data_IF_878089104838
#
_entry.id   IF_878089104838
#
_cell.length_a   1.000
_cell.length_b   1.000
_cell.length_c   1.000
_cell.angle_alpha   90.00
_cell.angle_beta   90.00
_cell.angle_gamma   90.00
#
_symmetry.space_group_name_H-M   'P 1'
#
loop_
_entity.id
_entity.type
_entity.pdbx_description
1 polymer ?
2 non-polymer ?
3 non-polymer ?
4 non-polymer ?
5 non-polymer ?
6 water ?
#
# COMPACT_ATOMS: atom_id res chain seq x y z
N UNK A 12 21.38 -9.21 -13.74
CA UNK A 12 20.63 -8.50 -12.72
C UNK A 12 19.34 -7.84 -13.23
N UNK A 13 18.97 -6.72 -12.62
CA UNK A 13 17.66 -6.12 -12.86
C UNK A 13 17.87 -4.68 -13.34
N UNK A 14 17.18 -4.23 -14.38
CA UNK A 14 17.28 -2.81 -14.75
C UNK A 14 16.26 -1.98 -13.94
N UNK A 15 16.70 -0.86 -13.37
CA UNK A 15 15.82 0.11 -12.74
C UNK A 15 14.68 0.52 -13.67
N UNK A 16 13.45 0.42 -13.15
CA UNK A 16 12.27 0.84 -13.88
C UNK A 16 12.10 2.35 -14.06
N UNK A 17 12.86 3.14 -13.30
CA UNK A 17 12.77 4.58 -13.47
C UNK A 17 13.85 5.07 -14.44
N UNK A 18 15.09 4.63 -14.27
CA UNK A 18 16.17 5.25 -15.04
C UNK A 18 17.00 4.23 -15.81
N UNK A 19 16.77 2.93 -15.64
CA UNK A 19 17.56 1.90 -16.32
C UNK A 19 18.93 1.66 -15.71
N UNK A 20 19.26 2.34 -14.62
CA UNK A 20 20.42 2.02 -13.80
C UNK A 20 20.45 0.57 -13.33
N UNK A 21 21.50 0.15 -12.63
CA UNK A 21 21.52 -1.21 -12.11
C UNK A 21 20.91 -1.28 -10.72
N UNK A 22 20.16 -2.35 -10.47
CA UNK A 22 19.54 -2.54 -9.16
C UNK A 22 20.31 -3.52 -8.29
N UNK A 23 20.72 -3.09 -7.11
CA UNK A 23 21.38 -3.99 -6.17
C UNK A 23 20.47 -4.54 -5.09
N UNK A 24 20.33 -5.86 -5.04
CA UNK A 24 19.48 -6.46 -4.00
C UNK A 24 20.03 -6.30 -2.59
N UNK A 25 19.12 -6.08 -1.64
CA UNK A 25 19.49 -6.04 -0.24
C UNK A 25 18.66 -6.92 0.68
N UNK A 26 17.53 -7.43 0.17
CA UNK A 26 16.61 -8.19 1.02
C UNK A 26 15.92 -9.23 0.16
N UNK A 27 15.92 -10.47 0.63
CA UNK A 27 15.34 -11.55 -0.19
C UNK A 27 14.33 -12.20 0.75
N UNK A 28 13.06 -12.03 0.39
CA UNK A 28 11.95 -12.60 1.17
C UNK A 28 11.43 -13.92 0.64
N UNK A 29 12.18 -14.46 -0.32
CA UNK A 29 11.86 -15.82 -0.77
C UNK A 29 10.63 -15.97 -1.65
N UNK A 30 10.16 -17.20 -1.79
CA UNK A 30 9.05 -17.46 -2.70
C UNK A 30 7.79 -16.98 -1.99
N UNK A 31 6.94 -16.27 -2.73
CA UNK A 31 5.73 -15.71 -2.17
C UNK A 31 4.57 -15.98 -3.14
N UNK A 32 3.38 -16.18 -2.60
CA UNK A 32 2.15 -16.23 -3.38
C UNK A 32 1.61 -14.86 -3.73
N UNK A 33 0.58 -14.76 -4.58
CA UNK A 33 -0.11 -13.48 -4.76
C UNK A 33 -0.74 -13.15 -3.41
N UNK A 34 -0.62 -11.90 -2.97
CA UNK A 34 -0.95 -11.58 -1.59
C UNK A 34 -2.44 -11.45 -1.34
N UNK A 35 -3.21 -11.18 -2.40
CA UNK A 35 -4.64 -10.92 -2.25
C UNK A 35 -5.44 -12.07 -2.87
N UNK A 36 -4.80 -13.22 -3.10
CA UNK A 36 -5.60 -14.35 -3.62
C UNK A 36 -6.02 -15.22 -2.43
N UNK A 37 -7.31 -15.25 -2.15
CA UNK A 37 -7.88 -16.01 -1.02
C UNK A 37 -8.65 -17.23 -1.55
N UNK A 38 -8.19 -18.45 -1.30
CA UNK A 38 -8.80 -19.62 -1.95
C UNK A 38 -9.88 -20.23 -1.08
N UNK A 39 -10.89 -20.81 -1.71
CA UNK A 39 -11.84 -21.60 -0.93
C UNK A 39 -11.13 -22.86 -0.42
N UNK A 40 -11.57 -23.40 0.72
CA UNK A 40 -10.75 -24.48 1.27
C UNK A 40 -10.64 -25.75 0.42
N UNK A 41 -11.62 -25.96 -0.45
CA UNK A 41 -11.60 -27.06 -1.41
C UNK A 41 -10.76 -26.85 -2.65
N UNK A 42 -10.32 -25.61 -2.91
CA UNK A 42 -9.54 -25.39 -4.11
C UNK A 42 -8.24 -26.19 -4.07
N UNK A 43 -7.77 -26.57 -5.25
CA UNK A 43 -6.45 -27.19 -5.35
C UNK A 43 -5.44 -26.28 -4.67
N UNK A 44 -4.55 -26.94 -3.94
CA UNK A 44 -3.33 -26.35 -3.38
C UNK A 44 -2.27 -26.12 -4.46
N UNK A 45 -2.62 -25.28 -5.43
CA UNK A 45 -1.60 -24.76 -6.34
C UNK A 45 -1.82 -23.26 -6.22
N UNK A 46 -0.70 -22.53 -6.27
CA UNK A 46 -0.75 -21.07 -6.37
C UNK A 46 0.37 -20.52 -7.24
N UNK A 47 0.13 -19.41 -7.91
CA UNK A 47 1.23 -18.71 -8.55
C UNK A 47 2.26 -18.31 -7.48
N UNK A 48 3.56 -18.47 -7.70
CA UNK A 48 4.51 -17.87 -6.75
C UNK A 48 5.56 -17.16 -7.56
N UNK A 49 6.29 -16.27 -6.89
CA UNK A 49 7.29 -15.47 -7.58
C UNK A 49 8.36 -15.24 -6.49
N UNK A 50 9.54 -14.77 -6.85
CA UNK A 50 10.53 -14.48 -5.82
C UNK A 50 10.42 -13.02 -5.38
N UNK A 51 10.12 -12.77 -4.11
CA UNK A 51 9.98 -11.38 -3.65
C UNK A 51 11.32 -10.92 -3.10
N UNK A 52 11.97 -9.98 -3.76
CA UNK A 52 13.26 -9.47 -3.25
C UNK A 52 13.32 -8.00 -3.62
N UNK A 53 14.10 -7.24 -2.87
CA UNK A 53 14.11 -5.78 -2.93
C UNK A 53 15.54 -5.31 -3.11
N UNK A 54 15.66 -4.28 -3.95
CA UNK A 54 16.98 -3.74 -4.24
C UNK A 54 16.88 -2.24 -4.40
N UNK A 55 18.01 -1.64 -4.73
CA UNK A 55 18.06 -0.18 -4.83
C UNK A 55 18.79 0.14 -6.11
N UNK A 56 18.28 1.08 -6.91
CA UNK A 56 18.98 1.42 -8.13
C UNK A 56 20.29 2.14 -7.76
N UNK A 57 21.34 1.85 -8.53
CA UNK A 57 22.64 2.53 -8.44
C UNK A 57 22.67 4.02 -8.79
N UNK A 58 21.79 4.42 -9.68
CA UNK A 58 21.83 5.75 -10.26
C UNK A 58 20.82 6.71 -9.64
N UNK A 59 19.58 6.29 -9.44
CA UNK A 59 18.56 7.20 -8.92
C UNK A 59 18.08 6.97 -7.48
N UNK A 60 18.61 5.93 -6.85
CA UNK A 60 18.25 5.60 -5.47
C UNK A 60 16.86 5.04 -5.20
N UNK A 61 16.16 4.77 -6.29
CA UNK A 61 14.87 4.11 -6.17
C UNK A 61 14.96 2.68 -5.65
N UNK A 62 14.22 2.45 -4.57
CA UNK A 62 14.16 1.09 -4.00
C UNK A 62 12.95 0.45 -4.67
N UNK A 63 13.15 -0.78 -5.18
CA UNK A 63 12.14 -1.46 -5.96
C UNK A 63 12.32 -2.97 -5.88
N UNK A 64 11.24 -3.68 -6.19
CA UNK A 64 11.36 -5.14 -6.30
C UNK A 64 12.21 -5.60 -7.50
N UNK A 65 12.74 -6.82 -7.41
CA UNK A 65 13.52 -7.35 -8.54
C UNK A 65 12.74 -8.27 -9.47
N UNK A 66 11.53 -8.66 -9.10
CA UNK A 66 10.68 -9.39 -10.06
C UNK A 66 9.31 -8.73 -10.08
N UNK A 67 8.80 -8.44 -11.29
CA UNK A 67 7.46 -7.87 -11.45
C UNK A 67 6.43 -9.01 -11.55
N UNK A 68 5.33 -8.90 -10.83
CA UNK A 68 4.16 -9.72 -11.09
C UNK A 68 3.32 -9.06 -12.17
N UNK A 69 2.89 -9.80 -13.20
CA UNK A 69 2.07 -9.14 -14.22
C UNK A 69 0.82 -8.50 -13.61
N UNK A 70 0.52 -7.29 -14.10
CA UNK A 70 -0.57 -6.53 -13.50
C UNK A 70 -1.91 -7.31 -13.47
N UNK A 71 -2.17 -8.08 -14.52
CA UNK A 71 -3.46 -8.71 -14.67
C UNK A 71 -3.56 -9.90 -13.76
N UNK A 72 -2.46 -10.36 -13.15
CA UNK A 72 -2.62 -11.37 -12.12
C UNK A 72 -3.07 -10.78 -10.79
N UNK A 73 -2.81 -9.50 -10.60
CA UNK A 73 -3.12 -8.85 -9.32
C UNK A 73 -4.42 -8.07 -9.33
N UNK A 74 -4.70 -7.41 -10.46
CA UNK A 74 -5.83 -6.50 -10.54
C UNK A 74 -6.73 -6.97 -11.68
N UNK A 75 -7.93 -7.36 -11.25
CA UNK A 75 -8.95 -7.93 -12.11
C UNK A 75 -10.27 -7.98 -11.34
N UNK A 76 -11.21 -8.73 -11.91
CA UNK A 76 -12.59 -8.66 -11.50
C UNK A 76 -12.82 -8.98 -10.03
N UNK A 77 -12.03 -9.89 -9.47
CA UNK A 77 -12.24 -10.33 -8.10
C UNK A 77 -11.15 -9.85 -7.13
N UNK A 78 -10.34 -8.88 -7.53
CA UNK A 78 -9.49 -8.25 -6.52
C UNK A 78 -10.32 -7.83 -5.29
N UNK A 79 -9.86 -8.20 -4.09
CA UNK A 79 -10.77 -8.16 -2.94
C UNK A 79 -10.60 -6.98 -2.00
N UNK A 80 -9.68 -6.06 -2.29
CA UNK A 80 -9.37 -5.05 -1.27
C UNK A 80 -10.43 -3.96 -1.37
N UNK A 81 -11.07 -3.67 -0.25
CA UNK A 81 -12.12 -2.68 -0.21
C UNK A 81 -11.67 -1.53 0.68
N UNK A 82 -11.32 -0.40 0.06
CA UNK A 82 -10.72 0.69 0.84
C UNK A 82 -11.67 1.16 1.93
N UNK A 83 -12.96 1.19 1.59
CA UNK A 83 -13.94 1.78 2.53
C UNK A 83 -14.15 1.00 3.80
N UNK A 84 -13.47 -0.14 3.97
CA UNK A 84 -13.58 -0.94 5.18
C UNK A 84 -12.97 -0.29 6.40
N UNK A 85 -12.28 0.83 6.25
CA UNK A 85 -11.68 1.52 7.39
C UNK A 85 -12.28 2.92 7.55
N UNK A 86 -12.77 3.16 8.77
CA UNK A 86 -13.40 4.46 9.09
C UNK A 86 -12.36 5.57 9.07
N UNK A 87 -11.18 5.28 9.61
CA UNK A 87 -10.08 6.25 9.59
C UNK A 87 -9.74 6.59 8.13
N UNK A 88 -9.69 5.64 7.19
CA UNK A 88 -9.28 5.99 5.84
C UNK A 88 -10.45 6.71 5.17
N UNK A 89 -11.71 6.38 5.46
CA UNK A 89 -12.83 7.10 4.83
C UNK A 89 -12.71 8.59 5.20
N UNK A 90 -12.39 8.87 6.45
CA UNK A 90 -12.28 10.28 6.88
C UNK A 90 -11.06 10.97 6.25
N UNK A 91 -10.00 10.19 6.12
CA UNK A 91 -8.70 10.68 5.69
C UNK A 91 -8.96 11.11 4.23
N UNK A 92 -9.65 10.32 3.41
CA UNK A 92 -9.82 10.68 2.02
C UNK A 92 -10.84 11.80 1.79
N UNK A 93 -11.89 11.84 2.61
CA UNK A 93 -12.92 12.88 2.47
C UNK A 93 -12.22 14.21 2.75
N UNK A 94 -11.39 14.26 3.79
CA UNK A 94 -10.62 15.45 4.07
C UNK A 94 -9.71 15.87 2.93
N UNK A 95 -9.00 14.92 2.31
CA UNK A 95 -8.09 15.24 1.21
C UNK A 95 -8.96 15.81 0.08
N UNK A 96 -10.13 15.22 -0.14
CA UNK A 96 -10.94 15.67 -1.27
C UNK A 96 -11.44 17.10 -0.98
N UNK A 97 -11.82 17.40 0.25
CA UNK A 97 -12.24 18.79 0.54
C UNK A 97 -11.08 19.75 0.36
N UNK A 98 -9.88 19.36 0.78
CA UNK A 98 -8.74 20.24 0.60
C UNK A 98 -8.52 20.47 -0.89
N UNK A 99 -8.68 19.49 -1.76
CA UNK A 99 -8.51 19.79 -3.18
C UNK A 99 -9.64 20.68 -3.71
N UNK A 100 -10.86 20.51 -3.19
CA UNK A 100 -12.00 21.32 -3.66
C UNK A 100 -11.77 22.77 -3.24
N UNK A 101 -11.09 22.96 -2.11
CA UNK A 101 -10.82 24.32 -1.65
C UNK A 101 -9.62 24.98 -2.29
N UNK A 102 -8.76 24.24 -2.99
CA UNK A 102 -7.48 24.78 -3.45
C UNK A 102 -7.31 24.58 -4.96
N UNK A 103 -7.09 23.36 -5.42
CA UNK A 103 -6.75 23.13 -6.82
C UNK A 103 -7.93 23.00 -7.78
N UNK A 104 -9.13 22.80 -7.24
CA UNK A 104 -10.34 22.59 -8.03
C UNK A 104 -11.33 23.77 -7.94
N UNK A 105 -10.80 24.97 -7.76
CA UNK A 105 -11.66 26.14 -7.66
C UNK A 105 -12.02 26.79 -8.99
N UNK A 106 -11.47 26.33 -10.11
CA UNK A 106 -11.77 27.04 -11.35
C UNK A 106 -13.21 26.96 -11.85
N UNK A 107 -13.46 27.50 -13.05
CA UNK A 107 -14.72 27.09 -13.69
C UNK A 107 -14.50 25.65 -14.18
N UNK A 108 -15.45 24.73 -14.02
CA UNK A 108 -15.28 23.41 -14.67
C UNK A 108 -13.92 22.76 -14.40
N UNK A 109 -13.58 22.59 -13.11
CA UNK A 109 -12.39 21.83 -12.72
C UNK A 109 -12.57 20.33 -13.06
N UNK A 110 -11.50 19.55 -13.19
CA UNK A 110 -11.57 18.13 -13.54
C UNK A 110 -10.46 17.43 -12.73
N UNK A 111 -10.89 16.41 -11.99
CA UNK A 111 -9.95 15.59 -11.22
C UNK A 111 -10.03 14.13 -11.66
N UNK A 112 -8.85 13.55 -11.93
CA UNK A 112 -8.74 12.12 -12.24
C UNK A 112 -8.03 11.39 -11.09
N UNK A 113 -8.62 10.30 -10.62
CA UNK A 113 -7.97 9.50 -9.60
C UNK A 113 -7.52 8.17 -10.23
N UNK A 114 -6.25 7.82 -10.01
CA UNK A 114 -5.70 6.52 -10.44
C UNK A 114 -5.86 5.58 -9.25
N UNK A 115 -6.61 4.49 -9.43
CA UNK A 115 -6.80 3.55 -8.31
C UNK A 115 -7.95 3.91 -7.39
N UNK A 116 -9.10 4.33 -7.93
CA UNK A 116 -10.20 4.84 -7.10
C UNK A 116 -10.87 3.81 -6.21
N UNK A 117 -10.66 2.52 -6.52
CA UNK A 117 -11.27 1.41 -5.80
C UNK A 117 -12.76 1.64 -5.66
N UNK A 118 -13.28 1.54 -4.45
CA UNK A 118 -14.72 1.58 -4.24
C UNK A 118 -15.25 3.01 -4.13
N UNK A 119 -14.42 3.98 -4.48
CA UNK A 119 -14.83 5.39 -4.49
C UNK A 119 -14.63 6.15 -3.19
N UNK A 120 -13.83 5.59 -2.27
CA UNK A 120 -13.52 6.23 -0.97
C UNK A 120 -13.17 7.72 -1.05
N UNK A 121 -12.44 8.13 -2.09
CA UNK A 121 -12.12 9.56 -2.25
C UNK A 121 -13.11 10.25 -3.19
N UNK A 122 -13.34 9.66 -4.35
CA UNK A 122 -14.15 10.35 -5.36
C UNK A 122 -15.59 10.67 -4.92
N UNK A 123 -16.14 9.90 -3.99
CA UNK A 123 -17.51 10.16 -3.52
C UNK A 123 -17.61 11.63 -3.13
N UNK A 124 -16.68 12.17 -2.33
CA UNK A 124 -16.73 13.57 -1.94
C UNK A 124 -16.66 14.51 -3.14
N UNK A 125 -15.93 14.17 -4.20
CA UNK A 125 -15.82 15.04 -5.35
C UNK A 125 -17.16 15.03 -6.11
N UNK A 126 -17.72 13.84 -6.32
CA UNK A 126 -19.02 13.70 -6.96
C UNK A 126 -20.08 14.47 -6.17
N UNK A 127 -20.08 14.37 -4.85
CA UNK A 127 -21.09 15.10 -4.06
C UNK A 127 -20.94 16.61 -4.11
N UNK A 128 -19.75 17.10 -4.45
CA UNK A 128 -19.52 18.51 -4.77
C UNK A 128 -19.87 18.89 -6.21
N UNK A 129 -20.32 17.93 -7.01
CA UNK A 129 -20.71 18.23 -8.39
C UNK A 129 -19.57 18.52 -9.33
N UNK A 130 -18.32 18.14 -8.99
CA UNK A 130 -17.15 18.43 -9.81
C UNK A 130 -16.87 17.32 -10.83
N UNK A 131 -16.54 17.62 -12.09
CA UNK A 131 -16.27 16.62 -13.12
C UNK A 131 -15.05 15.80 -12.67
N UNK A 132 -15.15 14.48 -12.85
CA UNK A 132 -14.09 13.62 -12.36
C UNK A 132 -14.11 12.30 -13.12
N UNK A 133 -13.04 11.52 -12.95
CA UNK A 133 -12.98 10.20 -13.56
C UNK A 133 -12.01 9.42 -12.70
N UNK A 134 -12.51 8.25 -12.29
CA UNK A 134 -11.73 7.22 -11.58
C UNK A 134 -11.24 6.19 -12.58
N UNK A 135 -9.97 5.81 -12.46
CA UNK A 135 -9.47 4.65 -13.20
C UNK A 135 -9.37 3.53 -12.19
N UNK A 136 -10.01 2.41 -12.52
CA UNK A 136 -10.05 1.29 -11.57
C UNK A 136 -10.13 0.02 -12.41
N UNK A 137 -8.99 -0.65 -12.64
CA UNK A 137 -9.01 -1.83 -13.50
C UNK A 137 -9.59 -3.05 -12.83
N UNK A 138 -9.84 -3.00 -11.52
CA UNK A 138 -10.48 -4.09 -10.79
C UNK A 138 -11.98 -3.86 -10.80
N UNK A 139 -12.66 -4.64 -11.64
CA UNK A 139 -14.03 -4.26 -11.95
C UNK A 139 -15.04 -4.43 -10.81
N UNK A 140 -14.82 -5.38 -9.92
CA UNK A 140 -15.73 -5.58 -8.78
C UNK A 140 -15.75 -4.34 -7.91
N UNK A 141 -14.58 -3.82 -7.57
CA UNK A 141 -14.58 -2.64 -6.70
C UNK A 141 -14.99 -1.43 -7.53
N UNK A 142 -14.66 -1.39 -8.82
CA UNK A 142 -15.13 -0.29 -9.65
C UNK A 142 -16.65 -0.19 -9.66
N UNK A 143 -17.32 -1.35 -9.65
CA UNK A 143 -18.78 -1.30 -9.65
C UNK A 143 -19.28 -0.69 -8.34
N UNK A 144 -18.61 -0.95 -7.22
CA UNK A 144 -19.04 -0.33 -5.97
C UNK A 144 -18.94 1.20 -6.02
N UNK A 145 -17.92 1.74 -6.70
CA UNK A 145 -17.77 3.18 -6.86
C UNK A 145 -18.89 3.65 -7.76
N UNK A 146 -19.14 2.95 -8.86
CA UNK A 146 -20.20 3.42 -9.74
C UNK A 146 -21.59 3.42 -9.09
N UNK A 147 -21.85 2.48 -8.19
CA UNK A 147 -23.07 2.52 -7.38
C UNK A 147 -23.26 3.82 -6.60
N UNK A 148 -22.18 4.52 -6.27
CA UNK A 148 -22.24 5.73 -5.48
C UNK A 148 -22.42 6.89 -6.47
N UNK A 149 -22.53 6.62 -7.77
CA UNK A 149 -22.65 7.69 -8.75
C UNK A 149 -21.35 8.27 -9.28
N UNK A 150 -20.23 7.65 -8.89
CA UNK A 150 -18.93 8.03 -9.45
C UNK A 150 -18.67 7.56 -10.88
N UNK A 151 -18.07 8.39 -11.71
CA UNK A 151 -17.71 8.03 -13.07
C UNK A 151 -16.37 7.29 -12.99
N UNK A 152 -16.39 6.04 -13.47
CA UNK A 152 -15.24 5.15 -13.36
C UNK A 152 -14.97 4.56 -14.75
N UNK A 153 -13.69 4.49 -15.12
CA UNK A 153 -13.26 3.67 -16.25
C UNK A 153 -12.54 2.42 -15.76
N UNK A 154 -12.92 1.24 -16.23
CA UNK A 154 -12.35 0.00 -15.71
C UNK A 154 -11.16 -0.25 -16.63
N UNK A 155 -10.07 0.49 -16.42
CA UNK A 155 -8.89 0.36 -17.26
C UNK A 155 -7.74 0.71 -16.31
N UNK A 156 -6.54 0.28 -16.67
CA UNK A 156 -5.32 0.80 -16.05
C UNK A 156 -5.03 2.17 -16.62
N UNK A 157 -4.70 3.11 -15.74
CA UNK A 157 -4.01 4.32 -16.16
C UNK A 157 -2.62 4.00 -16.69
N UNK A 158 -2.37 4.48 -17.89
CA UNK A 158 -1.09 4.41 -18.59
C UNK A 158 -1.07 5.44 -19.71
N UNK A 159 0.01 5.55 -20.46
CA UNK A 159 0.09 6.59 -21.50
C UNK A 159 -1.13 6.60 -22.42
N UNK A 160 -1.48 5.45 -22.98
CA UNK A 160 -2.56 5.39 -23.96
C UNK A 160 -3.91 5.75 -23.40
N UNK A 161 -4.24 5.28 -22.19
CA UNK A 161 -5.58 5.54 -21.67
C UNK A 161 -5.62 7.01 -21.22
N UNK A 162 -4.50 7.58 -20.76
CA UNK A 162 -4.46 9.00 -20.38
C UNK A 162 -4.70 9.81 -21.65
N UNK A 163 -4.11 9.40 -22.77
CA UNK A 163 -4.27 10.16 -24.01
C UNK A 163 -5.73 10.16 -24.41
N UNK A 164 -6.37 9.02 -24.20
CA UNK A 164 -7.75 8.88 -24.62
C UNK A 164 -8.62 9.80 -23.75
N UNK A 165 -8.34 9.82 -22.45
CA UNK A 165 -9.08 10.74 -21.58
C UNK A 165 -8.79 12.21 -21.96
N UNK A 166 -7.57 12.56 -22.32
CA UNK A 166 -7.29 13.95 -22.68
C UNK A 166 -8.13 14.32 -23.90
N UNK A 167 -8.16 13.42 -24.87
CA UNK A 167 -8.88 13.64 -26.12
C UNK A 167 -10.36 13.94 -25.92
N UNK A 168 -11.02 13.20 -25.03
CA UNK A 168 -12.46 13.33 -24.87
C UNK A 168 -12.86 14.26 -23.73
N UNK A 169 -12.00 14.42 -22.73
CA UNK A 169 -12.37 15.18 -21.53
C UNK A 169 -11.58 16.46 -21.24
N UNK A 170 -10.47 16.70 -21.96
CA UNK A 170 -9.66 17.89 -21.80
C UNK A 170 -8.72 17.63 -20.64
N UNK A 171 -7.92 18.64 -20.26
CA UNK A 171 -6.93 18.48 -19.22
C UNK A 171 -7.49 18.33 -17.82
N UNK A 172 -6.74 17.59 -17.00
CA UNK A 172 -7.13 17.48 -15.60
C UNK A 172 -6.32 18.47 -14.77
N UNK A 173 -7.04 19.13 -13.88
CA UNK A 173 -6.39 20.03 -12.91
C UNK A 173 -5.63 19.29 -11.82
N UNK A 174 -6.17 18.13 -11.43
CA UNK A 174 -5.46 17.30 -10.44
C UNK A 174 -5.50 15.87 -10.98
N UNK A 175 -4.35 15.20 -10.93
CA UNK A 175 -4.32 13.72 -11.00
C UNK A 175 -3.85 13.22 -9.64
N UNK A 176 -4.59 12.27 -9.05
CA UNK A 176 -4.29 11.86 -7.67
C UNK A 176 -4.24 10.33 -7.64
N UNK A 177 -3.33 9.82 -6.83
CA UNK A 177 -3.24 8.38 -6.66
C UNK A 177 -2.83 8.08 -5.23
N UNK A 178 -3.63 7.24 -4.54
CA UNK A 178 -3.20 6.85 -3.20
C UNK A 178 -2.93 5.36 -3.10
N UNK A 179 -1.78 4.95 -2.55
CA UNK A 179 -1.51 3.52 -2.37
C UNK A 179 -1.62 2.75 -3.68
N UNK A 180 -1.34 3.46 -4.76
CA UNK A 180 -1.48 2.89 -6.11
C UNK A 180 -0.21 3.11 -6.95
N UNK A 181 0.38 4.31 -6.95
CA UNK A 181 1.51 4.54 -7.84
C UNK A 181 2.64 3.58 -7.47
N UNK A 182 2.84 3.29 -6.19
CA UNK A 182 3.92 2.35 -5.85
C UNK A 182 3.67 0.91 -6.28
N UNK A 183 2.47 0.66 -6.79
CA UNK A 183 2.14 -0.67 -7.27
C UNK A 183 2.56 -0.86 -8.72
N UNK A 184 2.94 0.22 -9.40
CA UNK A 184 2.99 0.25 -10.86
C UNK A 184 4.43 0.28 -11.38
N UNK A 185 4.96 -0.86 -11.82
CA UNK A 185 6.36 -0.79 -12.28
C UNK A 185 6.54 0.05 -13.55
N UNK A 186 5.46 0.21 -14.32
CA UNK A 186 5.47 1.03 -15.54
C UNK A 186 5.19 2.51 -15.27
N UNK A 187 5.87 2.94 -14.21
CA UNK A 187 5.73 4.34 -13.76
C UNK A 187 6.12 5.36 -14.81
N UNK A 188 7.04 5.01 -15.70
CA UNK A 188 7.38 5.94 -16.77
C UNK A 188 6.17 6.12 -17.68
N UNK A 189 5.46 5.06 -18.05
CA UNK A 189 4.24 5.18 -18.85
C UNK A 189 3.18 6.00 -18.11
N UNK A 190 3.04 5.78 -16.81
CA UNK A 190 2.11 6.62 -16.03
C UNK A 190 2.53 8.10 -16.11
N UNK A 191 3.82 8.38 -15.96
CA UNK A 191 4.29 9.76 -16.04
C UNK A 191 4.06 10.36 -17.42
N UNK A 192 4.20 9.56 -18.49
CA UNK A 192 3.92 10.15 -19.78
C UNK A 192 2.43 10.40 -19.91
N UNK A 193 1.60 9.52 -19.34
CA UNK A 193 0.17 9.75 -19.18
C UNK A 193 -0.20 11.03 -18.45
N UNK A 194 0.46 11.22 -17.31
CA UNK A 194 0.30 12.49 -16.60
C UNK A 194 0.70 13.70 -17.44
N UNK A 195 1.85 13.61 -18.10
CA UNK A 195 2.27 14.67 -19.02
C UNK A 195 1.23 14.95 -20.11
N UNK A 196 0.62 13.93 -20.70
CA UNK A 196 -0.42 14.16 -21.70
C UNK A 196 -1.68 14.78 -21.12
N UNK A 197 -2.05 14.42 -19.90
CA UNK A 197 -3.39 14.71 -19.39
C UNK A 197 -3.43 15.93 -18.45
N UNK A 198 -2.35 16.25 -17.75
CA UNK A 198 -2.45 17.24 -16.68
C UNK A 198 -2.43 18.64 -17.30
N UNK A 199 -3.19 19.57 -16.73
CA UNK A 199 -3.22 20.98 -17.11
C UNK A 199 -1.78 21.46 -16.92
N UNK A 200 -1.38 22.46 -17.71
CA UNK A 200 -0.05 23.03 -17.57
C UNK A 200 0.24 23.54 -16.16
N UNK A 201 -0.79 24.06 -15.49
CA UNK A 201 -0.73 24.46 -14.07
C UNK A 201 -1.37 23.49 -13.08
N UNK A 202 -1.49 22.24 -13.50
CA UNK A 202 -2.00 21.22 -12.58
C UNK A 202 -0.96 20.54 -11.69
N UNK A 203 -1.45 19.65 -10.83
CA UNK A 203 -0.57 18.88 -9.93
C UNK A 203 -0.89 17.39 -10.05
N UNK A 204 0.16 16.57 -9.91
CA UNK A 204 -0.01 15.12 -9.78
C UNK A 204 0.39 14.83 -8.34
N UNK A 205 -0.55 14.29 -7.57
CA UNK A 205 -0.32 14.20 -6.13
C UNK A 205 -0.44 12.71 -5.86
N UNK A 206 0.53 12.12 -5.18
CA UNK A 206 0.37 10.70 -4.82
C UNK A 206 0.88 10.44 -3.41
N UNK A 207 0.27 9.46 -2.72
CA UNK A 207 0.73 9.14 -1.38
C UNK A 207 0.90 7.62 -1.30
N UNK A 208 1.98 7.18 -0.66
CA UNK A 208 2.35 5.76 -0.68
C UNK A 208 3.22 5.48 0.55
N UNK A 209 3.31 4.22 1.01
CA UNK A 209 4.17 3.86 2.14
C UNK A 209 5.59 4.42 1.94
N UNK A 210 6.06 5.07 3.00
CA UNK A 210 7.35 5.76 2.94
C UNK A 210 8.53 4.93 3.40
N UNK A 211 9.60 4.93 2.59
CA UNK A 211 10.81 4.17 2.89
C UNK A 211 11.29 4.52 4.29
N UNK A 212 11.17 5.79 4.68
CA UNK A 212 11.70 6.24 5.97
C UNK A 212 11.05 5.53 7.14
N UNK A 213 9.73 5.41 7.02
CA UNK A 213 8.97 4.72 8.04
C UNK A 213 9.24 3.22 8.01
N UNK A 214 9.39 2.67 6.79
CA UNK A 214 9.61 1.22 6.72
C UNK A 214 10.94 0.85 7.37
N UNK A 215 11.99 1.63 7.09
CA UNK A 215 13.29 1.40 7.72
C UNK A 215 13.25 1.63 9.24
N UNK A 216 12.59 2.68 9.69
CA UNK A 216 12.56 2.98 11.12
C UNK A 216 11.75 1.94 11.90
N UNK A 217 10.68 1.41 11.30
CA UNK A 217 9.79 0.50 12.04
C UNK A 217 10.07 -0.95 11.65
N UNK A 218 11.02 -1.22 10.77
CA UNK A 218 11.27 -2.55 10.25
C UNK A 218 9.98 -3.17 9.72
N UNK A 219 9.13 -2.37 9.07
CA UNK A 219 7.79 -2.83 8.67
C UNK A 219 7.88 -3.51 7.28
N UNK A 220 8.56 -4.65 7.24
CA UNK A 220 8.89 -5.34 5.99
C UNK A 220 7.61 -5.90 5.38
N UNK A 221 6.53 -6.02 6.15
CA UNK A 221 5.28 -6.55 5.58
C UNK A 221 4.68 -5.57 4.56
N UNK A 222 5.19 -4.34 4.51
CA UNK A 222 4.82 -3.38 3.47
C UNK A 222 5.38 -3.83 2.12
N UNK A 223 6.22 -4.86 2.10
CA UNK A 223 6.82 -5.32 0.84
C UNK A 223 6.09 -6.59 0.43
N UNK A 224 5.36 -6.52 -0.69
CA UNK A 224 4.58 -7.67 -1.18
C UNK A 224 4.32 -7.35 -2.64
N UNK A 225 3.68 -8.29 -3.34
CA UNK A 225 3.59 -8.17 -4.80
C UNK A 225 3.09 -6.82 -5.38
N UNK A 226 2.10 -6.27 -4.68
CA UNK A 226 1.47 -5.04 -5.15
C UNK A 226 2.29 -3.79 -4.80
N UNK A 227 3.31 -3.91 -3.95
CA UNK A 227 4.15 -2.76 -3.65
C UNK A 227 5.54 -2.88 -4.27
N UNK A 228 5.58 -2.46 -5.54
CA UNK A 228 6.81 -2.52 -6.33
C UNK A 228 7.88 -1.51 -5.90
N UNK A 229 7.44 -0.30 -5.54
CA UNK A 229 8.40 0.75 -5.16
C UNK A 229 8.18 1.09 -3.71
N UNK A 230 9.30 1.34 -3.03
CA UNK A 230 9.24 1.99 -1.71
C UNK A 230 9.81 3.41 -1.82
N UNK A 231 8.91 4.35 -2.11
CA UNK A 231 9.35 5.70 -2.45
C UNK A 231 9.98 6.44 -1.27
N UNK A 232 10.92 7.30 -1.61
CA UNK A 232 11.42 8.29 -0.65
C UNK A 232 11.36 9.65 -1.35
N UNK A 233 11.61 10.73 -0.60
CA UNK A 233 11.64 12.05 -1.23
C UNK A 233 12.82 12.08 -2.21
N UNK A 234 13.96 11.51 -1.81
CA UNK A 234 15.11 11.47 -2.75
C UNK A 234 14.86 10.81 -4.10
N UNK A 235 14.28 9.62 -4.06
CA UNK A 235 14.00 8.96 -5.35
C UNK A 235 12.83 9.57 -6.12
N UNK A 236 11.80 10.04 -5.43
CA UNK A 236 10.70 10.71 -6.14
C UNK A 236 11.21 11.99 -6.82
N UNK A 237 12.06 12.76 -6.15
CA UNK A 237 12.61 13.98 -6.77
C UNK A 237 13.33 13.61 -8.06
N UNK A 238 14.17 12.58 -7.99
CA UNK A 238 14.89 12.06 -9.16
C UNK A 238 13.96 11.62 -10.25
N UNK A 239 12.94 10.85 -9.88
CA UNK A 239 12.01 10.35 -10.87
C UNK A 239 11.26 11.48 -11.56
N UNK A 240 10.82 12.45 -10.77
CA UNK A 240 10.09 13.55 -11.38
C UNK A 240 10.99 14.29 -12.37
N UNK A 241 12.16 14.68 -11.89
CA UNK A 241 13.10 15.50 -12.66
C UNK A 241 13.34 14.79 -13.99
N UNK A 242 13.56 13.48 -13.96
CA UNK A 242 13.90 12.76 -15.19
C UNK A 242 12.76 12.78 -16.19
N UNK A 243 11.54 13.06 -15.73
CA UNK A 243 10.34 12.90 -16.56
C UNK A 243 9.74 14.26 -16.88
N UNK A 244 10.47 15.33 -16.57
CA UNK A 244 9.96 16.68 -16.78
C UNK A 244 9.12 17.32 -15.68
N UNK A 245 9.00 16.66 -14.53
CA UNK A 245 8.25 17.23 -13.43
C UNK A 245 9.20 17.65 -12.32
N UNK A 246 8.62 18.19 -11.26
CA UNK A 246 9.41 18.64 -10.13
C UNK A 246 8.64 18.33 -8.85
N UNK A 247 9.36 17.83 -7.86
CA UNK A 247 8.79 17.63 -6.55
C UNK A 247 8.59 18.96 -5.81
N UNK A 248 7.34 19.39 -5.63
CA UNK A 248 7.09 20.74 -5.12
C UNK A 248 6.45 20.80 -3.73
N UNK A 249 5.96 19.66 -3.23
CA UNK A 249 5.55 19.60 -1.84
C UNK A 249 5.67 18.15 -1.32
N UNK A 250 5.86 18.01 -0.02
CA UNK A 250 5.79 16.70 0.65
C UNK A 250 5.03 16.90 1.95
N UNK A 251 4.25 15.88 2.33
CA UNK A 251 3.58 15.86 3.60
C UNK A 251 3.65 14.47 4.20
N UNK A 252 4.12 14.32 5.43
CA UNK A 252 4.08 12.99 6.03
C UNK A 252 2.70 12.71 6.60
N UNK A 253 2.23 11.46 6.48
CA UNK A 253 0.88 11.05 6.88
C UNK A 253 1.05 9.82 7.75
N UNK A 254 0.23 9.67 8.79
CA UNK A 254 0.36 8.49 9.67
C UNK A 254 -0.32 7.24 9.14
N UNK A 255 -1.17 7.37 8.12
CA UNK A 255 -1.91 6.24 7.64
C UNK A 255 -0.98 5.15 7.07
N UNK A 256 -1.50 3.94 7.12
CA UNK A 256 -0.81 2.81 6.51
C UNK A 256 0.62 2.61 7.03
N UNK A 257 0.80 2.97 8.31
CA UNK A 257 2.10 2.68 8.92
C UNK A 257 3.15 3.76 8.67
N UNK A 258 2.75 4.80 7.95
CA UNK A 258 3.59 5.95 7.60
C UNK A 258 3.78 6.13 6.11
N UNK A 259 3.34 7.30 5.66
CA UNK A 259 3.39 7.63 4.24
C UNK A 259 3.95 9.00 4.02
N UNK A 260 4.28 9.25 2.76
CA UNK A 260 4.50 10.63 2.33
C UNK A 260 3.54 10.87 1.17
N UNK A 261 2.94 12.06 1.16
CA UNK A 261 2.16 12.52 0.02
C UNK A 261 3.07 13.47 -0.77
N UNK A 262 3.35 13.11 -2.01
CA UNK A 262 4.26 13.86 -2.87
C UNK A 262 3.40 14.69 -3.83
N UNK A 263 3.74 15.97 -4.05
CA UNK A 263 3.11 16.79 -5.09
C UNK A 263 4.09 17.15 -6.19
N UNK A 264 3.72 16.78 -7.42
CA UNK A 264 4.58 16.98 -8.56
C UNK A 264 3.87 18.01 -9.44
N UNK A 265 4.63 18.97 -9.94
CA UNK A 265 4.12 19.92 -10.93
C UNK A 265 5.07 19.90 -12.12
N UNK A 266 4.64 20.47 -13.25
CA UNK A 266 5.59 20.64 -14.35
C UNK A 266 6.77 21.49 -13.91
N UNK A 267 7.96 21.12 -14.40
CA UNK A 267 9.15 21.75 -13.83
C UNK A 267 9.19 23.27 -13.93
N UNK A 268 9.56 23.93 -12.83
CA UNK A 268 9.59 25.38 -12.74
C UNK A 268 8.26 26.10 -12.67
N UNK A 269 7.17 25.34 -12.79
CA UNK A 269 5.89 26.03 -12.67
C UNK A 269 5.49 26.45 -11.26
N UNK A 270 6.01 25.79 -10.23
CA UNK A 270 5.68 26.26 -8.88
C UNK A 270 6.99 26.20 -8.10
N UNK A 271 7.09 26.96 -7.01
CA UNK A 271 8.32 26.90 -6.24
C UNK A 271 8.21 25.87 -5.12
N UNK A 272 9.20 24.96 -5.02
CA UNK A 272 9.01 23.94 -4.01
C UNK A 272 8.83 24.52 -2.63
N UNK A 273 7.98 23.91 -1.81
CA UNK A 273 7.94 24.28 -0.39
C UNK A 273 9.21 23.98 0.38
N UNK A 274 9.37 24.67 1.52
CA UNK A 274 10.52 24.38 2.36
C UNK A 274 10.50 22.92 2.78
N UNK A 275 9.31 22.32 2.83
CA UNK A 275 9.19 20.93 3.29
C UNK A 275 10.03 19.97 2.43
N UNK A 276 10.14 20.27 1.15
CA UNK A 276 10.83 19.37 0.24
C UNK A 276 12.32 19.32 0.60
N UNK A 277 12.94 20.50 0.69
CA UNK A 277 14.34 20.49 1.03
C UNK A 277 14.58 19.94 2.43
N UNK A 278 13.65 20.17 3.34
CA UNK A 278 13.85 19.70 4.70
C UNK A 278 13.89 18.17 4.76
N UNK A 279 12.95 17.55 4.05
CA UNK A 279 12.89 16.08 4.11
C UNK A 279 14.06 15.49 3.34
N UNK A 280 14.42 16.09 2.21
CA UNK A 280 15.61 15.67 1.48
C UNK A 280 16.84 15.67 2.39
N UNK A 281 17.00 16.77 3.12
CA UNK A 281 18.17 16.90 3.98
C UNK A 281 18.13 15.91 5.13
N UNK A 282 16.95 15.62 5.68
CA UNK A 282 16.88 14.60 6.74
C UNK A 282 17.22 13.19 6.25
N UNK A 283 16.72 12.84 5.06
CA UNK A 283 17.03 11.56 4.42
C UNK A 283 18.53 11.43 4.17
N UNK A 284 19.19 12.46 3.66
CA UNK A 284 20.64 12.49 3.46
C UNK A 284 21.36 12.35 4.78
N UNK A 285 20.91 13.08 5.79
CA UNK A 285 21.56 13.08 7.09
C UNK A 285 21.48 11.68 7.73
N UNK A 286 20.33 11.05 7.58
CA UNK A 286 20.03 9.78 8.19
C UNK A 286 20.50 8.64 7.30
N UNK A 287 21.11 8.94 6.17
CA UNK A 287 21.62 7.92 5.25
C UNK A 287 20.53 6.92 4.85
N UNK A 288 19.30 7.41 4.68
CA UNK A 288 18.16 6.51 4.49
C UNK A 288 18.37 5.52 3.36
N UNK A 289 18.85 6.01 2.22
CA UNK A 289 18.93 5.15 1.04
C UNK A 289 20.33 4.59 0.79
N UNK A 290 21.26 4.77 1.74
CA UNK A 290 22.57 4.14 1.65
C UNK A 290 22.38 2.62 1.74
N UNK A 291 23.13 1.91 0.89
CA UNK A 291 23.03 0.44 0.88
C UNK A 291 23.30 -0.18 2.25
N UNK A 292 24.19 0.43 3.03
CA UNK A 292 24.43 -0.10 4.36
C UNK A 292 23.24 0.04 5.30
N UNK A 293 22.50 1.14 5.19
CA UNK A 293 21.29 1.33 6.00
C UNK A 293 20.26 0.29 5.57
N UNK A 294 20.17 0.08 4.26
CA UNK A 294 19.09 -0.80 3.79
C UNK A 294 19.44 -2.26 4.15
N UNK A 295 20.73 -2.60 4.13
CA UNK A 295 21.16 -3.92 4.59
C UNK A 295 20.95 -4.11 6.07
N UNK A 296 21.16 -3.08 6.86
CA UNK A 296 20.84 -3.17 8.28
C UNK A 296 19.35 -3.38 8.55
N UNK A 297 18.48 -2.72 7.80
CA UNK A 297 17.04 -2.99 7.82
C UNK A 297 16.85 -4.49 7.51
N UNK A 298 17.51 -5.01 6.47
CA UNK A 298 17.29 -6.42 6.13
C UNK A 298 17.74 -7.34 7.25
N UNK A 299 18.82 -7.02 7.94
CA UNK A 299 19.20 -7.80 9.12
C UNK A 299 18.15 -7.70 10.21
N UNK A 300 17.53 -6.54 10.40
CA UNK A 300 16.50 -6.39 11.42
C UNK A 300 15.23 -7.20 11.04
N UNK A 301 15.01 -7.33 9.74
CA UNK A 301 13.86 -8.13 9.27
C UNK A 301 14.06 -9.58 9.71
N UNK A 302 15.26 -10.12 9.52
CA UNK A 302 15.49 -11.51 9.95
C UNK A 302 15.35 -11.65 11.46
N UNK A 303 15.78 -10.63 12.21
CA UNK A 303 15.62 -10.71 13.65
C UNK A 303 14.18 -10.75 14.13
N UNK A 304 13.32 -9.97 13.49
CA UNK A 304 11.88 -9.99 13.74
C UNK A 304 11.34 -11.37 13.34
N UNK A 305 11.70 -11.95 12.20
CA UNK A 305 11.23 -13.32 11.85
C UNK A 305 11.56 -14.26 13.00
N UNK A 306 12.83 -14.23 13.41
CA UNK A 306 13.30 -15.24 14.36
C UNK A 306 12.61 -15.07 15.71
N UNK A 307 12.46 -13.83 16.19
CA UNK A 307 11.75 -13.59 17.46
C UNK A 307 10.24 -13.89 17.36
N UNK A 308 9.64 -13.61 16.21
CA UNK A 308 8.20 -13.89 16.12
C UNK A 308 7.89 -15.39 16.09
N UNK A 309 8.66 -16.14 15.29
CA UNK A 309 8.44 -17.59 15.30
C UNK A 309 8.79 -18.17 16.69
N UNK A 310 9.88 -17.77 17.34
CA UNK A 310 10.13 -18.26 18.69
C UNK A 310 8.96 -17.98 19.61
N UNK A 311 8.38 -16.78 19.55
CA UNK A 311 7.26 -16.49 20.44
C UNK A 311 6.06 -17.39 20.13
N UNK A 312 5.69 -17.52 18.87
CA UNK A 312 4.51 -18.27 18.46
C UNK A 312 4.68 -19.73 18.89
N UNK A 313 5.88 -20.27 18.69
CA UNK A 313 6.14 -21.63 19.16
C UNK A 313 6.11 -21.84 20.67
N UNK A 314 6.69 -20.89 21.41
CA UNK A 314 6.57 -20.92 22.86
C UNK A 314 5.11 -20.85 23.31
N UNK A 315 4.29 -19.97 22.74
CA UNK A 315 2.86 -19.90 23.05
C UNK A 315 2.18 -21.26 22.84
N UNK A 316 2.46 -21.91 21.70
CA UNK A 316 1.87 -23.23 21.48
C UNK A 316 2.36 -24.21 22.59
N UNK A 317 3.63 -24.19 22.93
CA UNK A 317 4.17 -25.15 23.91
C UNK A 317 3.52 -24.88 25.27
N UNK A 318 3.11 -23.64 25.53
CA UNK A 318 2.47 -23.34 26.80
C UNK A 318 0.95 -23.45 26.75
N UNK A 319 0.39 -24.01 25.69
CA UNK A 319 -1.04 -24.24 25.54
C UNK A 319 -1.88 -22.98 25.47
N UNK A 320 -1.29 -21.92 24.93
CA UNK A 320 -2.05 -20.69 24.78
C UNK A 320 -2.57 -20.62 23.35
N UNK A 321 -3.79 -20.14 23.14
CA UNK A 321 -4.39 -20.07 21.79
C UNK A 321 -4.00 -18.77 21.10
N UNK A 322 -3.78 -18.83 19.79
CA UNK A 322 -3.31 -17.67 19.03
C UNK A 322 -4.14 -17.58 17.75
N UNK A 323 -4.68 -16.40 17.48
CA UNK A 323 -5.29 -16.18 16.16
C UNK A 323 -4.60 -14.95 15.56
N UNK A 324 -5.06 -14.62 14.35
CA UNK A 324 -4.60 -13.34 13.79
C UNK A 324 -5.77 -12.39 13.56
N UNK A 325 -5.47 -11.11 13.40
CA UNK A 325 -6.52 -10.12 13.16
C UNK A 325 -6.13 -9.22 11.99
N UNK A 326 -6.97 -9.33 10.96
CA UNK A 326 -6.88 -8.56 9.70
C UNK A 326 -6.17 -9.45 8.68
N UNK A 327 -6.85 -9.82 7.59
CA UNK A 327 -6.25 -10.64 6.51
C UNK A 327 -5.71 -9.65 5.49
N UNK A 328 -4.73 -8.91 5.98
CA UNK A 328 -4.08 -7.90 5.16
C UNK A 328 -3.37 -8.60 4.00
N UNK A 329 -3.19 -7.94 2.86
CA UNK A 329 -2.22 -8.39 1.88
C UNK A 329 -0.80 -8.51 2.45
N UNK A 330 -0.47 -7.52 3.29
CA UNK A 330 0.84 -7.51 3.95
C UNK A 330 1.15 -8.83 4.66
N UNK A 331 0.10 -9.35 5.28
CA UNK A 331 0.30 -10.55 6.10
C UNK A 331 0.83 -11.69 5.25
N UNK A 332 0.54 -11.71 3.94
CA UNK A 332 1.13 -12.82 3.18
C UNK A 332 2.65 -12.88 3.24
N UNK A 333 3.27 -11.70 3.33
CA UNK A 333 4.73 -11.71 3.44
C UNK A 333 5.20 -12.27 4.77
N UNK A 334 4.49 -11.84 5.80
CA UNK A 334 4.83 -12.32 7.12
C UNK A 334 4.64 -13.85 7.22
N UNK A 335 3.49 -14.38 6.80
CA UNK A 335 3.27 -15.80 7.07
C UNK A 335 4.17 -16.66 6.19
N UNK A 336 4.42 -16.22 4.95
CA UNK A 336 5.23 -17.03 4.04
C UNK A 336 6.72 -16.89 4.34
N UNK A 337 7.23 -15.69 4.65
CA UNK A 337 8.65 -15.61 5.02
C UNK A 337 8.90 -16.29 6.35
N UNK A 338 7.95 -16.23 7.29
CA UNK A 338 8.23 -16.73 8.63
C UNK A 338 7.86 -18.19 8.77
N UNK A 339 7.07 -18.71 7.83
CA UNK A 339 6.62 -20.10 7.97
C UNK A 339 5.51 -20.22 8.99
N UNK A 340 4.55 -19.30 9.03
CA UNK A 340 3.51 -19.36 10.04
C UNK A 340 2.23 -19.86 9.39
N UNK A 341 1.73 -20.99 9.86
CA UNK A 341 0.48 -21.51 9.32
C UNK A 341 -0.55 -21.80 10.39
N UNK A 342 -1.61 -22.57 10.07
CA UNK A 342 -2.73 -22.71 11.03
C UNK A 342 -2.37 -23.54 12.28
N UNK A 343 -1.27 -24.28 12.23
CA UNK A 343 -0.72 -24.89 13.44
C UNK A 343 -0.23 -23.90 14.50
N UNK A 344 0.07 -22.67 14.11
CA UNK A 344 0.50 -21.66 15.09
C UNK A 344 -0.48 -20.51 15.25
N UNK A 345 -1.26 -20.23 14.21
CA UNK A 345 -2.24 -19.14 14.24
C UNK A 345 -3.50 -19.72 13.60
N UNK A 346 -4.48 -19.97 14.44
CA UNK A 346 -5.53 -20.90 13.99
C UNK A 346 -6.52 -20.35 12.97
N UNK A 347 -6.76 -19.04 13.03
CA UNK A 347 -7.74 -18.36 12.20
C UNK A 347 -7.27 -16.93 12.05
N UNK A 348 -7.69 -16.29 10.98
CA UNK A 348 -7.53 -14.84 10.90
C UNK A 348 -8.93 -14.20 10.77
N UNK A 349 -9.19 -13.16 11.57
CA UNK A 349 -10.49 -12.47 11.55
C UNK A 349 -10.43 -11.23 10.68
N UNK A 350 -11.44 -11.08 9.81
CA UNK A 350 -11.42 -9.98 8.86
C UNK A 350 -12.82 -9.47 8.46
N UNK A 351 -12.97 -8.17 8.20
CA UNK A 351 -14.28 -7.64 7.85
C UNK A 351 -14.68 -7.73 6.39
N UNK A 352 -13.85 -8.28 5.51
CA UNK A 352 -14.06 -8.25 4.07
C UNK A 352 -14.83 -9.52 3.67
N UNK A 353 -16.10 -9.36 3.27
CA UNK A 353 -16.84 -10.58 2.94
C UNK A 353 -16.13 -11.48 1.93
N UNK A 354 -15.55 -10.89 0.89
CA UNK A 354 -14.94 -11.80 -0.08
C UNK A 354 -13.62 -12.45 0.34
N UNK A 355 -13.14 -12.12 1.54
CA UNK A 355 -11.99 -12.86 2.08
C UNK A 355 -12.46 -13.88 3.10
N UNK A 356 -13.67 -13.69 3.64
CA UNK A 356 -14.19 -14.64 4.63
C UNK A 356 -14.54 -16.04 4.12
N UNK A 357 -14.39 -17.05 4.97
CA UNK A 357 -14.65 -18.45 4.55
C UNK A 357 -13.71 -18.88 3.42
N UNK A 358 -12.50 -18.33 3.48
CA UNK A 358 -11.44 -18.63 2.54
C UNK A 358 -10.16 -18.87 3.34
N UNK A 359 -9.10 -19.27 2.65
CA UNK A 359 -7.79 -19.51 3.25
C UNK A 359 -6.82 -18.42 2.83
N UNK A 360 -5.94 -18.01 3.74
CA UNK A 360 -4.93 -17.02 3.31
C UNK A 360 -3.89 -17.59 2.36
N UNK A 361 -3.33 -16.74 1.50
CA UNK A 361 -2.42 -17.27 0.47
C UNK A 361 -1.12 -17.83 1.03
N UNK A 362 -0.73 -18.97 0.46
CA UNK A 362 0.53 -19.59 0.83
C UNK A 362 0.45 -20.36 2.13
N UNK A 363 0.05 -19.68 3.19
CA UNK A 363 -0.01 -20.29 4.51
C UNK A 363 -1.31 -21.02 4.82
N UNK A 364 -2.35 -20.67 4.09
CA UNK A 364 -3.65 -21.34 4.17
C UNK A 364 -4.28 -21.30 5.56
N UNK A 365 -4.14 -20.19 6.28
CA UNK A 365 -4.91 -20.05 7.51
C UNK A 365 -6.36 -19.64 7.20
N UNK A 366 -7.36 -20.29 7.82
CA UNK A 366 -8.73 -19.88 7.57
C UNK A 366 -9.07 -18.48 8.05
N UNK A 367 -9.81 -17.75 7.20
CA UNK A 367 -10.23 -16.38 7.47
C UNK A 367 -11.73 -16.49 7.82
N UNK A 368 -12.09 -15.84 8.92
CA UNK A 368 -13.45 -15.82 9.42
C UNK A 368 -13.87 -14.35 9.63
N UNK A 369 -15.19 -14.10 9.66
CA UNK A 369 -15.66 -12.72 9.84
C UNK A 369 -15.23 -12.24 11.22
N UNK A 370 -14.98 -10.94 11.30
CA UNK A 370 -14.54 -10.33 12.56
C UNK A 370 -15.63 -10.50 13.60
N UNK A 371 -16.88 -10.57 13.16
CA UNK A 371 -17.97 -10.79 14.12
C UNK A 371 -17.82 -12.10 14.90
N UNK A 372 -17.05 -13.04 14.38
CA UNK A 372 -16.69 -14.30 15.05
C UNK A 372 -15.61 -14.24 16.14
N UNK A 373 -14.99 -13.08 16.24
CA UNK A 373 -13.97 -12.85 17.26
C UNK A 373 -14.79 -12.29 18.42
N UNK A 374 -15.15 -13.17 19.36
CA UNK A 374 -16.08 -12.78 20.41
C UNK A 374 -15.91 -13.78 21.56
N UNK A 375 -16.60 -13.54 22.67
CA UNK A 375 -16.42 -14.42 23.84
C UNK A 375 -16.97 -15.81 23.47
N UNK A 376 -16.20 -16.89 23.69
CA UNK A 376 -14.90 -16.95 24.37
C UNK A 376 -13.73 -16.58 23.44
N UNK A 377 -12.98 -15.58 23.88
CA UNK A 377 -11.79 -15.09 23.15
C UNK A 377 -10.56 -16.00 23.24
N UNK A 378 -9.73 -15.98 22.18
CA UNK A 378 -8.43 -16.64 22.33
C UNK A 378 -7.53 -15.89 23.29
N UNK A 379 -6.42 -16.52 23.65
CA UNK A 379 -5.42 -15.90 24.51
C UNK A 379 -4.75 -14.70 23.82
N UNK A 380 -4.41 -14.85 22.54
CA UNK A 380 -3.59 -13.86 21.84
C UNK A 380 -4.13 -13.63 20.45
N UNK A 381 -4.05 -12.38 19.98
CA UNK A 381 -4.39 -12.11 18.57
C UNK A 381 -3.14 -11.43 18.00
N UNK A 382 -2.54 -12.07 16.99
CA UNK A 382 -1.46 -11.50 16.20
C UNK A 382 -2.01 -10.43 15.31
N UNK A 383 -1.58 -9.18 15.52
CA UNK A 383 -2.19 -8.08 14.81
C UNK A 383 -1.52 -7.79 13.47
N UNK A 384 -2.11 -8.39 12.43
CA UNK A 384 -1.59 -8.15 11.09
C UNK A 384 -2.01 -6.77 10.64
N UNK A 385 -3.25 -6.35 10.94
CA UNK A 385 -3.67 -4.98 10.59
C UNK A 385 -3.13 -3.97 11.60
N UNK A 386 -1.80 -4.00 11.79
CA UNK A 386 -1.21 -3.13 12.81
C UNK A 386 -1.29 -1.64 12.47
N UNK A 387 -1.41 -1.36 11.18
CA UNK A 387 -1.61 0.04 10.73
C UNK A 387 -2.99 0.60 11.04
N UNK A 388 -3.89 -0.31 11.41
CA UNK A 388 -5.26 0.02 11.84
C UNK A 388 -5.44 -0.23 13.34
N UNK A 389 -4.35 -0.23 14.12
CA UNK A 389 -4.43 -0.66 15.52
C UNK A 389 -5.48 0.13 16.31
N UNK A 390 -5.45 1.46 16.24
CA UNK A 390 -6.39 2.23 17.06
C UNK A 390 -7.85 1.95 16.69
N UNK A 391 -8.17 1.96 15.40
CA UNK A 391 -9.55 1.73 14.95
C UNK A 391 -10.03 0.34 15.37
N UNK A 392 -9.14 -0.65 15.22
CA UNK A 392 -9.49 -2.03 15.54
C UNK A 392 -9.60 -2.21 17.06
N UNK A 393 -8.64 -1.71 17.82
CA UNK A 393 -8.69 -2.01 19.25
C UNK A 393 -9.89 -1.29 19.89
N UNK A 394 -10.33 -0.18 19.29
CA UNK A 394 -11.46 0.53 19.84
C UNK A 394 -12.73 -0.30 19.69
N UNK A 395 -12.77 -1.11 18.64
CA UNK A 395 -13.92 -1.96 18.35
C UNK A 395 -13.81 -3.24 19.18
N UNK A 396 -12.67 -3.52 19.77
CA UNK A 396 -12.38 -4.80 20.41
C UNK A 396 -11.90 -4.61 21.85
N UNK A 397 -12.54 -3.67 22.53
CA UNK A 397 -12.20 -3.42 23.95
C UNK A 397 -12.56 -4.61 24.80
N UNK A 398 -13.67 -5.28 24.48
CA UNK A 398 -14.07 -6.42 25.29
C UNK A 398 -13.04 -7.57 25.31
N UNK A 399 -12.39 -7.85 24.18
CA UNK A 399 -11.32 -8.85 24.07
C UNK A 399 -10.24 -8.49 25.08
N UNK A 400 -9.78 -7.24 25.07
CA UNK A 400 -8.66 -6.92 25.95
C UNK A 400 -9.12 -6.88 27.40
N UNK A 401 -10.37 -6.49 27.63
CA UNK A 401 -10.92 -6.44 28.99
C UNK A 401 -10.98 -7.87 29.51
N UNK A 402 -11.37 -8.81 28.65
CA UNK A 402 -11.41 -10.22 29.04
C UNK A 402 -10.06 -10.85 29.34
N UNK A 403 -8.95 -10.14 29.09
CA UNK A 403 -7.60 -10.61 29.30
C UNK A 403 -6.84 -11.01 28.04
N UNK A 404 -7.51 -10.88 26.89
CA UNK A 404 -6.93 -11.23 25.60
C UNK A 404 -5.84 -10.24 25.29
N UNK A 405 -4.73 -10.67 24.67
CA UNK A 405 -3.64 -9.72 24.42
C UNK A 405 -3.27 -9.72 22.94
N UNK A 406 -2.71 -8.59 22.50
CA UNK A 406 -2.28 -8.48 21.11
C UNK A 406 -0.81 -8.80 20.96
N UNK A 407 -0.44 -9.46 19.87
CA UNK A 407 0.96 -9.67 19.55
C UNK A 407 1.22 -8.73 18.38
N UNK A 408 2.21 -7.87 18.50
CA UNK A 408 2.59 -7.01 17.38
C UNK A 408 4.01 -7.38 16.98
N UNK A 409 4.39 -7.16 15.73
CA UNK A 409 5.75 -7.40 15.27
C UNK A 409 6.35 -6.14 14.65
N UNK A 410 5.64 -5.02 14.78
CA UNK A 410 6.11 -3.70 14.34
C UNK A 410 5.98 -2.81 15.59
N UNK A 411 7.08 -2.10 15.94
CA UNK A 411 8.40 -2.10 15.31
C UNK A 411 9.34 -3.23 15.77
N UNK A 412 8.85 -3.98 16.74
CA UNK A 412 9.58 -5.09 17.36
C UNK A 412 8.46 -6.04 17.81
N UNK A 413 8.83 -7.30 18.02
CA UNK A 413 7.89 -8.26 18.59
C UNK A 413 7.61 -7.92 20.06
N UNK A 414 6.32 -7.72 20.36
CA UNK A 414 5.95 -7.41 21.74
C UNK A 414 4.48 -7.75 21.90
N UNK A 415 4.03 -7.85 23.14
CA UNK A 415 2.68 -8.25 23.47
C UNK A 415 2.10 -7.16 24.36
N UNK A 416 0.85 -6.80 24.11
CA UNK A 416 0.26 -5.80 24.99
C UNK A 416 -1.26 -5.84 25.00
X LIG B 1 17.10 4.29 -11.25
X LIG C 1 -4.60 -11.06 -6.62
X LIG C 1 -4.46 -9.68 -6.24
X LIG C 1 -6.06 -11.51 -6.55
X LIG C 1 -6.05 -12.82 -7.16
X LIG D 1 -4.95 -2.86 5.01
X LIG D 1 -3.96 -2.73 6.13
X LIG D 1 -5.84 -1.66 4.76
X LIG D 1 -4.32 -3.16 3.56
X LIG D 1 -3.31 -4.23 2.91
X LIG D 1 -2.35 -4.72 3.94
X LIG D 1 -4.12 -5.32 2.25
X LIG D 1 -2.58 -3.32 1.96
X LIG D 1 -5.90 -4.13 5.28
X LIG D 1 -6.71 -4.21 6.43
X LIG D 1 -7.40 -5.57 6.40
X LIG D 1 -7.88 -5.62 7.75
X LIG D 1 -8.62 -5.54 5.46
X LIG D 1 -8.80 -6.89 4.95
X LIG D 1 -9.71 -5.21 6.47
X LIG D 1 -9.31 -5.76 7.82
X LIG D 1 -9.82 -4.85 8.84
X LIG D 1 -10.63 -5.42 9.84
X LIG D 1 -10.86 -6.64 9.82
X LIG D 1 -11.12 -4.63 10.80
X LIG D 1 -10.96 -3.30 10.85
X LIG D 1 -11.45 -2.64 11.79
X LIG D 1 -10.10 -2.66 9.82
X LIG D 1 -9.76 -1.19 9.75
X LIG D 1 -9.56 -3.52 8.86
X LIG E 1 -6.72 4.38 -3.45
X LIG E 1 -7.34 3.24 -2.72
X LIG E 1 -6.99 1.91 -3.40
X LIG E 1 -5.56 1.40 -3.19
X LIG E 1 -5.32 -0.27 -3.73
X LIG E 1 -6.82 3.38 -1.33
X LIG E 1 -5.87 4.15 -1.08
X LIG E 1 -7.28 2.67 -0.43
X LIG E 1 -4.64 0.06 -5.33
X LIG E 1 -5.72 0.17 -6.43
X LIG E 1 -5.05 0.52 -7.67
X LIG E 1 -6.50 -1.14 -6.69
X LIG E 1 -7.92 -0.92 -6.58
X LIG E 1 -6.08 -1.47 -8.12
X LIG E 1 -6.98 -2.18 -8.98
X LIG E 1 -5.79 -0.10 -8.73
X LIG E 1 -4.79 -0.11 -9.82
X LIG E 1 -3.71 -0.89 -10.05
X LIG E 1 -3.03 -0.55 -11.17
X LIG E 1 -3.64 0.56 -11.66
X LIG E 1 -3.47 1.50 -12.79
X LIG E 1 -2.45 1.30 -13.65
X LIG E 1 -4.41 2.46 -12.89
X LIG E 1 -5.45 2.65 -12.05
X LIG E 1 -5.71 1.87 -10.98
X LIG E 1 -4.79 0.86 -10.77
#
# INVERSE_FOLDING_TARGET
GHMSHLADVSPPTACRVCGGGVQEFLDLGRQPLSDRFRKPDELDDEFTYRLAVGRCDSCEMVQLTEEVPRDLMFHEVYPYHSSGSSVMREHFAMLARDFLATELTGPDPFIVEIGCNDGIMLRTIQEAGVRHLGFEPSSGVAAKAREKGIRVRTDFFEKATADDVRRTEGPANVIYAANTLCNIPYVQSVLEGVDALLAPDGVFVFEDPYLGDIVAKTSFDQIYDQHFFLFSATSVQGMAQRCGFELVDVQRLPVHGGEVRYTLARQGSRTPSAAVAQLLAAEREQELSDMATLRAFAGNVVKIRDELTALLHRLRAEGRSVVGYGATAKSATVTNFCGIGPDLVHSVYDTTPDKQNRLTPGAHIPVRPASAFSDPYPDYALLFAWNHAEEIMAKEQEFHQAGGRWILYVPEVHIR
ZN ZN
EDO C1 O1 C2 O2
TYD PA O1A O2A O3A PB O1B O2B O3B O5' C5' C4' O4' C3' O3' C2' C1' N1 C2 O2 N3 C4 O4 C5 C5M C6
SAH N CA CB CG SD C O OXT C5' C4' O4' C3' O3' C2' O2' C1' N9 C8 N7 C5 C6 N6 N1 C2 N3 C4
#
